data_IF_006276269588
#
_entry.id   IF_006276269588
#
_cell.length_a   1.000
_cell.length_b   1.000
_cell.length_c   1.000
_cell.angle_alpha   90.00
_cell.angle_beta   90.00
_cell.angle_gamma   90.00
#
_symmetry.space_group_name_H-M   'P 1'
#
loop_
_entity.id
_entity.type
_entity.pdbx_description
1 polymer ?
#
# COMPACT_ATOMS: atom_id res chain seq x y z
N UNK A 1 -8.35 13.53 -0.15
CA UNK A 1 -7.77 12.47 0.37
C UNK A 1 -8.22 11.23 0.34
N UNK A 2 -7.40 10.06 0.26
CA UNK A 2 -7.58 8.91 0.14
C UNK A 2 -7.47 7.85 1.48
N UNK A 3 -7.96 7.71 2.09
CA UNK A 3 -8.09 6.61 3.61
C UNK A 3 -8.56 5.29 3.38
N UNK A 4 -8.47 4.47 4.36
CA UNK A 4 -8.93 3.13 4.37
C UNK A 4 -9.23 2.46 3.32
N UNK A 5 -8.86 2.06 2.07
CA UNK A 5 -9.34 2.08 0.86
C UNK A 5 -8.15 0.63 0.24
N UNK A 6 -8.57 0.05 -0.31
CA UNK A 6 -8.45 -0.95 -1.40
C UNK A 6 -8.23 -0.53 -2.90
N UNK A 7 -7.19 -0.56 -3.38
CA UNK A 7 -7.28 0.30 -4.67
C UNK A 7 -6.63 -1.36 -5.69
N UNK A 8 -7.26 -1.86 -5.86
CA UNK A 8 -6.83 -3.26 -7.05
C UNK A 8 -7.73 -3.24 -8.83
N UNK A 9 -6.80 -4.29 -9.34
CA UNK A 9 -7.39 -4.40 -10.59
C UNK A 9 -7.50 -3.10 -11.50
N UNK A 10 -6.93 -1.91 -11.18
CA UNK A 10 -7.55 -1.00 -11.73
C UNK A 10 -6.03 -0.78 -13.28
N UNK A 11 -6.33 -0.43 -14.05
CA UNK A 11 -5.70 -0.60 -15.27
C UNK A 11 -5.75 1.37 -16.61
N UNK A 12 -4.41 1.78 -15.92
CA UNK A 12 -4.03 2.72 -16.65
C UNK A 12 -3.79 2.51 -18.66
N UNK A 13 -4.58 3.66 -19.38
CA UNK A 13 -3.26 3.89 -20.65
C UNK A 13 -3.98 2.35 -21.66
N UNK A 14 -3.93 2.38 -23.17
CA UNK A 14 -3.98 1.78 -23.85
C UNK A 14 -2.54 2.39 -24.40
N UNK A 15 -1.52 1.25 -25.21
CA UNK A 15 -0.43 1.57 -25.75
C UNK A 15 0.03 2.32 -26.24
N UNK A 16 -1.09 3.62 -26.77
CA UNK A 16 -0.51 4.75 -27.22
C UNK A 16 -0.54 6.04 -26.62
N UNK A 17 -1.42 5.81 -25.30
CA UNK A 17 -1.26 6.84 -24.33
C UNK A 17 -0.62 7.03 -23.10
N UNK A 18 -0.66 7.73 -22.13
CA UNK A 18 0.54 8.18 -21.02
C UNK A 18 -0.69 7.54 -20.21
N UNK A 19 -0.13 6.29 -19.60
CA UNK A 19 -1.09 5.75 -18.15
C UNK A 19 0.36 5.61 -17.38
N UNK A 20 0.26 7.14 -16.58
CA UNK A 20 1.67 6.71 -15.49
C UNK A 20 1.38 6.22 -14.45
N UNK A 21 0.16 6.24 -13.87
CA UNK A 21 -0.04 5.55 -12.61
C UNK A 21 -1.30 4.62 -12.61
N UNK A 22 -0.94 3.86 -12.46
CA UNK A 22 -2.20 2.02 -13.10
C UNK A 22 -3.68 2.41 -11.72
N UNK A 23 -2.86 3.43 -10.53
CA UNK A 23 -4.18 3.42 -9.57
C UNK A 23 -3.98 4.61 -8.73
N UNK A 24 -2.91 5.05 -8.56
CA UNK A 24 -3.19 6.75 -8.11
C UNK A 24 -2.19 7.45 -9.34
N UNK A 25 -2.78 8.54 -9.27
CA UNK A 25 -1.52 9.85 -10.08
C UNK A 25 -1.64 10.74 -8.61
N UNK A 26 -0.53 10.34 -8.43
CA UNK A 26 -0.32 11.67 -7.26
C UNK A 26 0.20 12.71 -7.20
N UNK A 27 -0.91 13.91 -6.68
CA UNK A 27 -0.52 15.38 -7.25
C UNK A 27 -0.52 16.20 -5.73
N UNK A 28 0.35 17.24 -5.83
CA UNK A 28 0.50 17.83 -4.79
C UNK A 28 -0.99 18.02 -3.73
N UNK A 29 -1.15 18.28 -2.94
CA UNK A 29 -2.32 18.16 -1.86
C UNK A 29 -3.23 17.13 -1.82
N UNK A 30 -2.04 15.92 -2.38
CA UNK A 30 -3.18 14.78 -2.25
C UNK A 30 -2.19 13.79 -0.90
N UNK A 31 -3.32 13.28 -0.08
CA UNK A 31 -3.35 12.78 0.85
C UNK A 31 -3.18 11.66 1.11
N UNK A 32 -2.77 10.20 0.96
CA UNK A 32 -2.86 8.68 0.75
C UNK A 32 -2.35 8.03 2.45
N UNK A 33 -3.58 7.67 3.25
CA UNK A 33 -3.17 7.17 4.25
C UNK A 33 -3.73 5.88 4.45
N UNK A 34 -3.12 4.57 4.77
CA UNK A 34 -3.89 3.76 5.51
C UNK A 34 -4.70 2.59 4.31
N UNK A 35 -3.82 2.56 3.35
CA UNK A 35 -4.34 2.15 2.06
C UNK A 35 -3.88 1.06 1.61
N UNK A 36 -4.50 -0.08 1.10
CA UNK A 36 -3.37 -1.38 0.18
C UNK A 36 -3.93 -0.91 -1.46
N UNK A 37 -2.85 -0.48 -2.10
CA UNK A 37 -3.03 -0.53 -3.63
C UNK A 37 -2.17 -1.76 -4.49
N UNK A 38 -3.00 -2.29 -4.87
CA UNK A 38 -2.12 -4.01 -5.08
C UNK A 38 -2.58 -4.29 -6.34
N UNK A 39 -2.17 -5.02 -7.52
CA UNK A 39 -2.50 -5.75 -8.60
C UNK A 39 -3.18 -5.31 -9.62
N UNK A 40 -2.76 -3.65 -9.53
CA UNK A 40 -2.94 -2.65 -10.45
C UNK A 40 -1.91 -2.56 -11.65
N UNK A 41 -2.69 -2.25 -12.88
CA UNK A 41 -1.87 -2.29 -14.36
C UNK A 41 -1.75 -0.74 -14.28
N UNK A 42 0.08 -0.57 -15.17
CA UNK A 42 0.14 0.59 -16.21
C UNK A 42 0.65 0.16 -17.62
N UNK A 43 -0.19 0.91 -19.11
CA UNK A 43 0.53 0.24 -20.29
C UNK A 43 0.83 1.60 -20.68
N UNK A 44 2.43 1.67 -20.40
CA UNK A 44 3.27 2.57 -20.98
C UNK A 44 3.90 2.29 -22.23
N UNK A 45 4.18 3.46 -23.07
CA UNK A 45 4.73 3.26 -24.33
C UNK A 45 6.52 2.99 -23.89
N UNK A 46 7.24 2.29 -25.03
CA UNK A 46 8.99 2.27 -24.66
C UNK A 46 9.45 3.62 -24.42
N UNK A 47 8.99 4.53 -24.49
CA UNK A 47 10.04 6.50 -23.86
C UNK A 47 9.68 6.02 -22.52
N UNK A 48 9.01 5.55 -21.88
CA UNK A 48 8.55 5.99 -20.95
C UNK A 48 8.49 5.25 -20.12
N UNK A 49 8.44 3.82 -20.11
CA UNK A 49 8.61 2.48 -19.15
C UNK A 49 9.31 2.88 -17.29
N UNK A 50 10.34 3.60 -17.43
CA UNK A 50 10.90 3.91 -16.48
C UNK A 50 10.56 5.13 -15.58
N UNK A 51 9.37 5.63 -16.11
CA UNK A 51 8.95 6.91 -15.53
C UNK A 51 7.13 6.52 -15.41
N UNK A 52 7.10 5.85 -14.92
CA UNK A 52 5.22 4.84 -14.55
C UNK A 52 4.88 3.76 -13.57
N UNK A 53 4.05 4.09 -13.24
CA UNK A 53 3.96 2.75 -12.32
C UNK A 53 2.54 1.93 -12.15
N UNK A 54 2.25 1.01 -11.69
CA UNK A 54 1.16 0.40 -11.89
C UNK A 54 0.32 1.11 -10.99
N UNK A 55 0.91 1.03 -9.49
CA UNK A 55 0.58 1.25 -8.24
C UNK A 55 0.44 2.87 -8.55
N UNK A 56 1.23 3.70 -7.63
CA UNK A 56 1.46 5.00 -7.37
C UNK A 56 2.54 5.73 -8.14
N UNK A 57 1.87 6.94 -9.00
CA UNK A 57 2.89 7.79 -9.79
C UNK A 57 2.62 9.34 -8.64
N UNK A 58 4.23 9.53 -8.62
CA UNK A 58 4.35 10.28 -7.50
C UNK A 58 4.49 11.82 -8.20
N UNK A 59 3.80 12.84 -7.97
CA UNK A 59 4.69 14.21 -8.61
C UNK A 59 4.19 15.03 -7.50
N UNK A 60 3.88 14.68 -6.40
CA UNK A 60 3.86 15.51 -5.18
C UNK A 60 2.20 14.95 -4.46
N UNK A 61 2.29 15.02 -3.08
CA UNK A 61 1.45 14.71 -2.14
C UNK A 61 2.61 13.97 -0.99
N UNK A 62 1.59 13.36 0.08
CA UNK A 62 2.08 12.35 1.31
C UNK A 62 1.43 11.02 1.06
N UNK A 63 2.03 10.34 0.94
CA UNK A 63 1.73 8.79 1.86
C UNK A 63 2.31 8.06 2.71
N UNK A 64 1.12 7.72 3.79
CA UNK A 64 1.67 7.17 5.00
C UNK A 64 1.04 5.87 5.28
N UNK A 65 1.57 4.69 6.33
CA UNK A 65 0.48 3.36 6.75
C UNK A 65 0.01 2.55 5.19
N UNK A 66 0.59 2.69 4.30
CA UNK A 66 0.10 2.07 2.78
C UNK A 66 0.88 1.39 2.34
N UNK A 67 0.48 0.30 1.51
CA UNK A 67 0.77 -1.20 0.77
C UNK A 67 1.04 -0.67 -0.36
N UNK A 68 1.78 -0.59 -1.16
CA UNK A 68 1.75 -0.86 -2.46
C UNK A 68 2.71 -1.96 -3.09
N UNK A 69 1.76 -2.81 -3.82
CA UNK A 69 2.83 -4.47 -3.84
C UNK A 69 1.81 -4.91 -5.56
N UNK A 70 2.77 -5.90 -5.88
CA UNK A 70 2.41 -6.28 -6.72
C UNK A 70 1.41 -5.85 -8.02
N UNK A 71 1.78 -4.01 -8.38
CA UNK A 71 1.53 -3.56 -9.14
C UNK A 71 2.42 -4.02 -10.33
N UNK A 72 1.88 -3.65 -11.50
CA UNK A 72 2.94 -4.24 -12.91
C UNK A 72 2.44 -2.88 -14.04
N UNK A 73 3.75 -3.03 -15.07
CA UNK A 73 4.10 -2.56 -16.19
C UNK A 73 3.60 -3.38 -16.84
N UNK A 74 2.48 -3.64 -17.82
CA UNK A 74 2.20 -4.52 -18.69
C UNK A 74 3.03 -4.56 -20.20
N UNK A 75 3.52 -3.49 -20.36
CA UNK A 75 4.74 -3.34 -21.66
C UNK A 75 5.99 -4.02 -21.72
N UNK A 76 6.31 -3.98 -20.84
CA UNK A 76 7.40 -4.68 -20.41
C UNK A 76 7.38 -6.05 -19.23
N UNK A 77 6.34 -6.46 -18.90
CA UNK A 77 5.73 -7.25 -18.22
C UNK A 77 6.69 -7.48 -16.71
N UNK A 78 7.00 -6.15 -15.91
CA UNK A 78 7.83 -6.17 -14.47
C UNK A 78 6.88 -5.60 -13.87
N UNK A 79 7.41 -6.06 -12.82
CA UNK A 79 6.97 -5.12 -11.03
C UNK A 79 7.01 -3.41 -11.12
N UNK A 80 5.87 -2.78 -10.72
CA UNK A 80 6.17 -1.64 -11.42
C UNK A 80 4.99 -0.82 -10.04
N UNK A 81 5.25 -0.69 -8.90
CA UNK A 81 4.93 -0.56 -7.80
C UNK A 81 4.59 0.79 -7.58
N UNK A 82 5.55 1.32 -6.93
CA UNK A 82 5.90 3.38 -7.12
C UNK A 82 7.38 3.39 -8.09
N UNK A 83 6.60 4.79 -8.64
CA UNK A 83 7.42 5.93 -9.61
C UNK A 83 7.45 7.25 -8.82
N UNK A 84 8.45 7.40 -7.99
CA UNK A 84 8.94 8.63 -7.27
C UNK A 84 10.36 8.81 -7.73
N UNK A 85 10.36 10.71 -7.51
CA UNK A 85 11.50 11.44 -7.20
C UNK A 85 11.59 11.62 -5.85
N UNK A 86 10.68 11.59 -4.67
CA UNK A 86 11.32 12.01 -3.82
C UNK A 86 10.86 11.04 -2.91
N UNK A 87 11.55 10.41 -2.46
CA UNK A 87 11.00 9.64 -1.57
C UNK A 87 10.59 9.56 0.36
N UNK A 88 11.30 11.05 0.60
CA UNK A 88 10.78 11.58 1.38
C UNK A 88 9.07 11.79 2.34
N UNK A 89 8.36 11.53 0.51
CA UNK A 89 6.76 11.87 0.70
C UNK A 89 6.35 10.32 1.13
N UNK A 90 6.96 9.50 1.33
CA UNK A 90 6.16 7.89 1.93
C UNK A 90 7.05 8.30 3.16
N UNK A 91 6.00 7.45 4.23
CA UNK A 91 6.81 7.13 5.77
C UNK A 91 5.51 6.09 6.13
N UNK A 92 6.43 5.17 7.03
CA UNK A 92 5.79 4.23 7.45
C UNK A 92 4.62 3.27 6.31
N UNK A 93 5.45 2.69 4.82
CA UNK A 93 4.28 2.34 4.00
C UNK A 93 5.50 1.56 3.17
N UNK A 94 4.62 0.47 2.28
CA UNK A 94 5.47 -0.45 2.11
C UNK A 94 5.48 -0.82 0.60
N UNK A 95 6.57 -0.47 0.24
CA UNK A 95 7.17 -0.91 -1.40
C UNK A 95 8.47 -1.14 -1.67
N UNK A 96 8.97 -1.91 -2.49
CA UNK A 96 10.10 -2.19 -3.39
C UNK A 96 11.06 -1.11 -3.53
N UNK A 97 10.26 -0.30 -4.31
CA UNK A 97 11.07 1.18 -4.83
C UNK A 97 11.00 1.81 -3.51
N UNK A 98 10.84 2.08 -2.28
CA UNK A 98 10.78 2.65 -0.74
C UNK A 98 12.08 2.50 -0.10
N UNK A 99 13.39 2.50 -0.36
CA UNK A 99 14.41 1.69 0.33
C UNK A 99 15.06 3.14 0.99
N UNK A 100 14.18 4.09 1.46
CA UNK A 100 14.67 5.20 2.23
C UNK A 100 14.59 4.86 3.54
N UNK A 101 16.05 4.54 4.11
CA UNK A 101 15.85 3.79 5.79
C UNK A 101 15.73 4.82 6.89
N UNK A 102 14.65 6.11 6.51
CA UNK A 102 14.96 7.09 7.09
C UNK A 102 13.31 7.30 7.84
N UNK A 103 12.55 6.79 6.76
CA UNK A 103 11.23 7.21 6.97
C UNK A 103 10.59 6.03 7.48
N UNK A 104 10.82 4.94 7.86
CA UNK A 104 10.29 3.32 8.53
C UNK A 104 9.33 2.76 7.80
N UNK A 105 9.93 2.75 6.11
CA UNK A 105 9.24 2.46 4.93
C UNK A 105 9.49 0.53 4.93
N UNK A 106 8.91 0.08 4.89
CA UNK A 106 9.14 -1.60 4.35
C UNK A 106 9.55 -1.93 3.29
N UNK A 107 9.99 -2.55 2.52
CA UNK A 107 11.06 -3.36 0.92
C UNK A 107 10.07 -4.43 0.82
N UNK A 108 10.14 -5.06 1.84
CA UNK A 108 9.76 -6.79 1.68
C UNK A 108 8.22 -6.90 1.51
N UNK A 109 8.32 -8.14 0.79
CA UNK A 109 6.65 -8.53 0.53
C UNK A 109 6.06 -8.32 1.42
N UNK A 110 4.41 -7.52 1.93
CA UNK A 110 3.79 -7.50 2.62
C UNK A 110 2.61 -8.66 2.94
N UNK A 111 3.24 -10.18 2.55
CA UNK A 111 2.99 -11.24 2.74
C UNK A 111 0.76 -11.05 2.62
N UNK A 112 0.86 -11.00 1.70
CA UNK A 112 -1.03 -11.39 1.54
C UNK A 112 -1.60 -12.42 1.35
N UNK A 113 -2.56 -12.90 2.09
CA UNK A 113 -3.34 -14.06 2.12
C UNK A 113 -3.48 -14.67 0.59
N UNK A 114 -3.90 -14.21 -0.39
CA UNK A 114 -3.89 -14.63 -1.76
C UNK A 114 -4.11 -13.09 -2.43
N UNK A 115 -2.88 -13.04 -3.52
CA UNK A 115 -2.95 -12.32 -4.37
C UNK A 115 -3.85 -12.61 -5.92
N UNK A 116 -3.20 -13.71 -6.24
CA UNK A 116 -4.21 -14.59 -7.36
C UNK A 116 -5.51 -14.45 -7.13
N UNK A 117 -6.38 -14.50 -6.29
CA UNK A 117 -7.25 -14.41 -5.66
C UNK A 117 -8.14 -12.65 -5.61
N UNK A 118 -7.12 -12.13 -5.65
CA UNK A 118 -7.22 -10.73 -5.30
C UNK A 118 -7.42 -10.30 -3.82
N UNK A 119 -7.07 -11.25 -2.65
CA UNK A 119 -7.35 -11.05 -1.26
C UNK A 119 -6.26 -10.53 -0.62
N UNK A 120 -6.53 -9.09 -0.35
CA UNK A 120 -5.05 -8.57 0.06
C UNK A 120 -5.19 -8.20 1.60
N UNK A 121 -5.50 -9.00 2.40
CA UNK A 121 -5.69 -9.08 3.44
C UNK A 121 -4.02 -9.65 4.02
N UNK A 122 -3.31 -9.02 5.09
CA UNK A 122 -2.15 -9.76 5.67
C UNK A 122 -2.15 -11.07 6.17
N UNK A 123 -1.14 -11.74 6.43
CA UNK A 123 -0.84 -12.96 7.07
C UNK A 123 -0.46 -12.61 8.79
N UNK A 124 -0.43 -13.09 9.46
CA UNK A 124 0.32 -13.01 10.70
C UNK A 124 1.47 -12.63 11.21
N UNK A 125 2.46 -13.16 10.38
CA UNK A 125 3.61 -13.02 10.02
C UNK A 125 4.41 -12.01 8.96
N UNK A 126 3.55 -11.04 8.66
CA UNK A 126 4.07 -9.82 7.71
C UNK A 126 4.64 -9.24 8.29
N UNK A 127 5.50 -8.61 7.26
CA UNK A 127 6.16 -7.39 7.94
C UNK A 127 5.48 -6.01 8.45
N UNK A 128 4.68 -5.89 7.69
CA UNK A 128 3.52 -4.84 7.95
C UNK A 128 2.87 -4.56 8.96
N UNK A 129 2.84 -5.76 9.84
CA UNK A 129 2.24 -5.82 11.10
C UNK A 129 2.26 -5.17 12.45
N UNK A 130 2.00 -4.36 12.88
CA UNK A 130 2.16 -3.41 14.07
C UNK A 130 3.25 -2.13 13.94
N UNK A 131 3.71 -2.53 12.19
CA UNK A 131 4.44 -1.15 11.51
C UNK A 131 4.27 0.22 11.68
N UNK A 132 2.60 0.52 11.17
CA UNK A 132 2.14 1.92 10.66
C UNK A 132 2.50 3.16 11.97
N UNK A 133 2.35 3.96 11.62
CA UNK A 133 1.95 5.27 12.41
C UNK A 133 0.83 5.38 12.87
N UNK A 134 0.60 5.53 14.45
CA UNK A 134 -0.82 5.44 14.97
C UNK A 134 -1.00 7.01 14.70
N UNK A 135 -2.49 6.87 14.66
CA UNK A 135 -3.26 8.70 14.34
C UNK A 135 -4.09 8.88 15.13
N UNK A 136 -4.75 9.65 15.69
CA UNK A 136 -5.70 10.08 16.55
C UNK A 136 -7.00 9.52 16.02
N UNK A 137 -7.21 9.57 14.66
CA UNK A 137 -8.78 9.25 14.04
C UNK A 137 -8.83 7.87 14.16
N UNK A 138 -7.25 6.73 14.19
CA UNK A 138 -7.68 5.27 14.01
C UNK A 138 -7.97 5.08 15.54
N UNK A 139 -8.24 5.44 16.36
CA UNK A 139 -8.43 5.08 17.68
C UNK A 139 -10.21 5.11 18.01
N UNK A 140 -10.73 5.65 17.16
CA UNK A 140 -12.08 5.55 16.80
C UNK A 140 -12.76 4.89 15.57
N UNK A 141 -12.04 4.68 14.67
CA UNK A 141 -12.53 4.14 13.92
C UNK A 141 -12.16 2.44 13.25
N UNK A 142 -12.77 2.48 12.01
CA UNK A 142 -12.42 0.97 11.79
C UNK A 142 -11.19 0.71 10.21
N UNK A 143 -10.61 -0.46 10.55
CA UNK A 143 -10.09 -0.74 9.07
C UNK A 143 -11.91 -0.74 7.90
N UNK A 144 -10.64 -1.22 6.61
CA UNK A 144 -12.01 -1.54 5.12
C UNK A 144 -12.70 -3.11 5.66
N UNK A 145 -12.04 -4.26 6.40
CA UNK A 145 -13.07 -4.92 7.30
C UNK A 145 -13.60 -5.07 8.46
N UNK A 146 -13.99 -3.67 8.79
CA UNK A 146 -14.91 -3.39 9.88
C UNK A 146 -14.60 -3.94 11.55
N UNK A 147 -12.93 -4.08 11.19
CA UNK A 147 -12.23 -4.28 12.26
C UNK A 147 -11.63 -3.03 13.02
N UNK A 148 -11.59 -3.00 14.52
CA UNK A 148 -10.76 -1.63 15.04
C UNK A 148 -9.40 -1.46 14.56
N UNK A 149 -9.39 -0.56 13.89
CA UNK A 149 -8.08 0.10 13.58
C UNK A 149 -6.93 -0.04 14.08
N UNK A 150 -6.58 -0.36 15.23
CA UNK A 150 -5.60 -0.76 16.20
C UNK A 150 -6.22 -1.99 17.58
N UNK A 151 -5.67 -3.13 16.39
CA UNK A 151 -6.22 -4.28 17.30
C UNK A 151 -5.26 -4.82 17.68
N UNK A 152 -4.05 -4.77 17.49
CA UNK A 152 -2.77 -5.27 18.41
C UNK A 152 -1.76 -4.49 19.06
N UNK A 153 -2.33 -2.89 19.34
CA UNK A 153 -1.43 -1.89 20.19
C UNK A 153 -0.64 -0.72 18.88
N UNK A 154 -0.42 -1.67 18.08
CA UNK A 154 -0.10 -0.66 16.97
C UNK A 154 -1.07 -0.63 15.64
N UNK A 155 -0.95 -0.02 14.75
CA UNK A 155 -1.30 0.04 13.43
C UNK A 155 -0.60 -0.89 12.31
N UNK A 156 -1.40 -1.64 11.67
CA UNK A 156 -0.93 -2.27 10.47
C UNK A 156 -0.67 -1.06 9.39
N UNK A 157 0.53 -1.13 8.21
CA UNK A 157 0.18 -0.67 6.90
C UNK A 157 -0.56 -1.65 6.32
N UNK A 158 -1.41 -0.73 5.58
CA UNK A 158 -2.39 -1.20 4.76
C UNK A 158 -3.99 -0.51 4.94
N UNK A 159 -4.72 -1.44 4.14
CA UNK A 159 -6.92 -1.65 4.65
C UNK A 159 -7.03 -2.25 5.76
N UNK A 160 -6.39 -2.62 6.12
CA UNK A 160 -6.80 -4.55 6.96
C UNK A 160 -5.57 -4.16 8.22
N UNK A 161 -6.18 -4.38 9.27
CA UNK A 161 -6.02 -5.04 10.28
C UNK A 161 -5.80 -6.43 10.66
N UNK A 162 -4.77 -7.06 11.05
CA UNK A 162 -4.34 -8.20 11.48
C UNK A 162 -5.29 -8.51 12.62
N UNK A 163 -6.22 -9.64 13.06
CA UNK A 163 -6.98 -9.41 14.26
C UNK A 163 -5.90 -10.40 15.07
N UNK A 164 -5.28 -10.09 16.72
CA UNK A 164 -5.28 -11.03 17.74
C UNK A 164 -5.85 -11.99 17.27
N UNK A 165 -4.94 -13.46 17.89
CA UNK A 165 -5.80 -14.61 18.29
C UNK A 165 -6.58 -14.18 19.15
N UNK A 166 -7.70 -15.10 19.18
CA UNK A 166 -8.83 -15.24 20.19
C UNK A 166 -7.91 -15.19 21.58
N UNK A 167 -7.58 -14.77 22.63
CA UNK A 167 -6.79 -14.45 23.82
C UNK A 167 -7.88 -15.81 24.58
N UNK A 168 -7.04 -16.98 24.84
CA UNK A 168 -7.44 -17.76 26.35
C UNK A 168 -6.53 -17.36 27.80
N UNK A 169 -7.63 -16.78 28.37
CA UNK A 169 -7.25 -16.54 30.05
C UNK A 169 -7.27 -17.75 30.80
N UNK A 170 -6.34 -18.10 30.66
CA UNK A 170 -5.12 -18.66 31.93
C UNK A 170 -5.66 -18.42 32.98
N UNK A 171 -7.03 -18.46 33.85
CA UNK A 171 -6.87 -18.38 35.44
C UNK A 171 -5.63 -19.30 35.98
N UNK A 172 -4.60 -19.08 36.53
CA UNK A 172 -4.15 -20.15 37.44
C UNK A 172 -4.44 -19.53 38.69
N UNK A 173 -4.93 -20.19 39.39
CA UNK A 173 -5.13 -20.02 41.18
C UNK A 173 -4.11 -21.09 41.83
#
# INVERSE_FOLDING_TARGET
MIRNSLLSGNRAGPVTARGQGGAIYLNPGTVVESCTIAGNQCNGNAALVTTTAGGIYDTGGLVTNTIVYFNTNTYVSAASDVYTTALARFGYSCAPELTNGGAFNIVDNPLFTDVNAGLYTLQPLSPCVGKGLDQVWMKADVDLAGNARIAAGQVDMGAYEVMPPAGTVLILR
#
